data_IF_805618020422
#
_entry.id   IF_805618020422
#
_cell.length_a   1.000
_cell.length_b   1.000
_cell.length_c   1.000
_cell.angle_alpha   90.00
_cell.angle_beta   90.00
_cell.angle_gamma   90.00
#
_symmetry.space_group_name_H-M   'P 1'
#
loop_
_entity.id
_entity.type
_entity.pdbx_description
1 polymer ?
#
# COMPACT_ATOMS: atom_id res chain seq x y z
N UNK A 1 -16.27 -16.63 20.15
CA UNK A 1 -15.05 -16.48 19.60
C UNK A 1 -15.22 -14.76 18.81
N UNK A 2 -14.74 -14.16 18.86
CA UNK A 2 -14.81 -13.42 20.31
C UNK A 2 -15.42 -11.41 19.86
N UNK A 3 -16.16 -10.89 20.47
CA UNK A 3 -16.45 -9.32 20.44
C UNK A 3 -15.24 -8.44 20.83
N UNK A 4 -14.22 -9.03 21.22
CA UNK A 4 -13.21 -8.39 21.44
C UNK A 4 -12.03 -7.62 20.88
N UNK A 5 -12.29 -7.91 19.48
CA UNK A 5 -11.48 -7.00 18.41
C UNK A 5 -11.53 -6.16 17.59
N UNK A 6 -13.35 -5.99 17.35
CA UNK A 6 -14.03 -4.88 17.15
C UNK A 6 -14.23 -3.95 17.95
N UNK A 7 -14.29 -3.89 19.26
CA UNK A 7 -14.12 -2.96 20.49
C UNK A 7 -12.47 -2.07 21.04
N UNK A 8 -11.36 -3.23 20.08
CA UNK A 8 -10.15 -2.29 20.42
C UNK A 8 -9.90 -1.00 19.37
N UNK A 9 -10.06 -1.10 17.98
CA UNK A 9 -10.44 -0.40 17.91
C UNK A 9 -10.98 0.91 17.58
N UNK A 10 -12.28 0.65 17.99
CA UNK A 10 -12.91 1.71 18.36
C UNK A 10 -12.66 2.28 19.50
N UNK A 11 -12.11 1.63 20.48
CA UNK A 11 -11.73 2.16 22.17
C UNK A 11 -10.68 3.17 21.81
N UNK A 12 -9.66 2.37 21.16
CA UNK A 12 -8.13 3.01 20.99
C UNK A 12 -8.02 4.09 20.45
N UNK A 13 -9.17 4.84 19.36
CA UNK A 13 -8.56 6.36 19.40
C UNK A 13 -9.69 7.11 19.50
N UNK A 14 -11.07 6.52 19.79
CA UNK A 14 -12.14 7.63 20.74
C UNK A 14 -10.71 7.99 22.02
N UNK A 15 -10.51 7.15 22.66
CA UNK A 15 -9.17 7.39 23.79
C UNK A 15 -8.03 8.09 23.71
N UNK A 16 -7.27 7.91 22.62
CA UNK A 16 -6.02 8.70 22.45
C UNK A 16 -6.52 10.11 21.68
N UNK A 17 -7.89 10.53 21.77
CA UNK A 17 -7.72 11.74 21.32
C UNK A 17 -9.45 12.73 21.65
N UNK A 18 -9.44 12.43 22.89
CA UNK A 18 -10.51 13.13 23.38
C UNK A 18 -11.07 14.68 23.23
N UNK A 19 -10.16 15.37 22.57
CA UNK A 19 -9.91 16.97 22.29
C UNK A 19 -9.10 17.32 21.59
N UNK A 20 -9.83 17.48 19.99
CA UNK A 20 -9.61 18.39 18.94
C UNK A 20 -9.67 19.78 19.25
N UNK A 21 -9.77 20.58 19.99
CA UNK A 21 -9.81 21.55 20.56
C UNK A 21 -9.62 22.57 19.19
N UNK A 22 -9.80 23.71 18.62
CA UNK A 22 -9.73 24.03 17.43
C UNK A 22 -8.50 24.86 17.77
N UNK A 23 -7.10 24.29 17.44
CA UNK A 23 -6.09 25.54 17.01
C UNK A 23 -6.16 26.49 16.08
N UNK A 24 -6.48 27.96 17.30
CA UNK A 24 -6.45 29.27 16.40
C UNK A 24 -5.57 29.49 15.93
N UNK A 25 -5.14 29.79 14.83
CA UNK A 25 -3.51 30.07 14.19
C UNK A 25 -3.82 31.37 13.77
N UNK A 26 -2.64 32.02 15.14
CA UNK A 26 -2.06 33.16 15.10
C UNK A 26 -0.78 33.01 14.02
N UNK A 27 -0.91 33.79 13.01
CA UNK A 27 0.16 34.11 12.07
C UNK A 27 1.41 35.08 12.78
N UNK A 28 1.90 34.49 12.48
CA UNK A 28 3.70 34.31 12.91
C UNK A 28 4.70 34.44 11.56
N UNK A 29 5.11 35.39 10.60
CA UNK A 29 5.51 34.95 9.91
C UNK A 29 7.22 34.30 10.29
N UNK A 30 7.81 33.52 10.07
CA UNK A 30 9.00 33.02 9.52
C UNK A 30 9.26 32.97 8.32
N UNK A 31 10.66 33.98 8.15
CA UNK A 31 10.86 34.08 6.94
C UNK A 31 12.38 32.75 6.37
N UNK A 32 11.93 32.09 6.17
CA UNK A 32 13.11 30.91 5.33
C UNK A 32 14.47 31.72 5.00
N UNK A 33 15.14 31.40 5.27
CA UNK A 33 16.68 31.80 4.94
C UNK A 33 17.19 30.33 4.68
N UNK A 34 17.59 30.17 3.06
CA UNK A 34 18.06 29.36 2.26
C UNK A 34 19.35 28.70 3.05
N UNK A 35 20.19 27.75 2.93
CA UNK A 35 21.31 26.61 2.78
C UNK A 35 21.39 25.59 1.58
N UNK A 36 22.73 25.69 1.27
CA UNK A 36 22.72 25.13 0.32
C UNK A 36 23.03 23.56 0.58
N UNK A 37 22.61 22.53 -0.82
CA UNK A 37 23.04 21.00 -0.76
C UNK A 37 24.26 20.69 -0.57
N UNK A 38 24.42 19.55 -0.26
CA UNK A 38 25.23 18.50 -1.32
C UNK A 38 25.76 17.70 -1.67
N UNK A 39 26.01 17.04 -3.17
CA UNK A 39 25.50 16.26 -4.02
C UNK A 39 25.86 14.44 -3.03
N UNK A 40 25.09 13.60 -3.69
CA UNK A 40 25.73 12.80 -3.24
C UNK A 40 25.82 11.73 -4.99
N UNK A 41 27.40 11.64 -5.00
CA UNK A 41 28.06 10.80 -6.36
C UNK A 41 27.47 9.47 -5.96
N UNK A 42 27.18 8.20 -6.50
CA UNK A 42 27.94 7.40 -6.82
C UNK A 42 28.23 6.54 -8.03
N UNK A 43 29.73 6.75 -7.64
CA UNK A 43 30.87 5.86 -8.42
C UNK A 43 29.88 4.47 -8.53
N UNK A 44 29.99 3.76 -10.22
CA UNK A 44 30.05 2.58 -10.36
C UNK A 44 31.52 2.58 -11.62
N UNK A 45 32.73 2.03 -11.17
CA UNK A 45 33.84 1.92 -12.60
C UNK A 45 33.98 -0.18 -12.25
N UNK A 46 33.64 -0.44 -13.20
CA UNK A 46 33.90 -1.24 -14.37
C UNK A 46 35.24 -2.91 -13.48
N UNK A 47 35.25 -4.02 -14.01
CA UNK A 47 35.17 -4.07 -15.49
C UNK A 47 34.37 -5.62 -15.85
N UNK A 48 34.17 -6.09 -16.82
CA UNK A 48 33.92 -7.25 -16.93
C UNK A 48 34.73 -8.17 -17.06
N UNK A 49 34.79 -9.42 -17.26
CA UNK A 49 35.65 -10.69 -17.46
C UNK A 49 34.65 -11.86 -17.91
N UNK A 50 34.67 -12.13 -19.14
CA UNK A 50 34.43 -13.28 -20.33
C UNK A 50 35.43 -14.61 -19.68
N UNK A 51 34.35 -15.68 -19.59
CA UNK A 51 34.82 -16.79 -19.81
C UNK A 51 34.25 -17.95 -20.34
N UNK A 52 34.02 -18.35 -21.93
CA UNK A 52 33.46 -19.44 -22.44
C UNK A 52 33.66 -20.54 -21.61
N UNK A 53 32.51 -21.44 -21.38
CA UNK A 53 32.60 -23.21 -21.24
C UNK A 53 31.39 -23.41 -21.87
N UNK A 54 31.09 -24.71 -22.20
CA UNK A 54 30.30 -25.50 -23.23
C UNK A 54 30.48 -26.45 -22.56
N UNK A 55 29.49 -26.98 -22.01
CA UNK A 55 29.32 -28.34 -22.39
C UNK A 55 27.36 -28.73 -21.70
N UNK A 56 26.77 -29.48 -22.35
CA UNK A 56 25.69 -30.03 -22.21
C UNK A 56 24.21 -30.01 -21.24
N UNK A 57 23.56 -30.34 -21.26
CA UNK A 57 22.18 -30.45 -20.75
C UNK A 57 21.71 -31.36 -19.54
N UNK A 58 22.04 -31.51 -18.69
CA UNK A 58 20.57 -32.71 -17.43
C UNK A 58 20.14 -31.98 -16.62
N UNK A 59 18.98 -32.93 -16.95
CA UNK A 59 17.68 -32.60 -16.37
C UNK A 59 17.97 -32.43 -15.04
N UNK A 60 16.77 -31.02 -14.18
CA UNK A 60 16.22 -31.31 -12.96
C UNK A 60 15.36 -30.00 -13.13
N UNK A 61 14.09 -30.09 -13.23
CA UNK A 61 12.63 -29.48 -13.40
C UNK A 61 12.10 -28.59 -12.16
N UNK A 62 12.98 -27.58 -11.70
CA UNK A 62 12.94 -26.63 -11.13
C UNK A 62 12.69 -25.14 -11.66
N UNK A 63 11.47 -24.76 -11.50
CA UNK A 63 11.45 -23.83 -12.31
C UNK A 63 12.09 -22.61 -11.28
N UNK A 64 13.22 -22.35 -12.52
CA UNK A 64 14.61 -21.17 -12.38
C UNK A 64 13.38 -19.76 -12.24
N UNK A 65 12.50 -19.55 -11.42
CA UNK A 65 12.59 -18.10 -11.35
C UNK A 65 13.22 -16.67 -11.33
N UNK A 66 13.61 -16.37 -12.70
CA UNK A 66 14.69 -15.28 -13.06
C UNK A 66 14.53 -14.08 -12.02
N UNK A 67 15.16 -13.41 -11.95
CA UNK A 67 14.86 -12.37 -10.54
C UNK A 67 14.10 -11.25 -11.24
N UNK A 68 13.52 -10.50 -10.42
CA UNK A 68 13.64 -9.18 -10.52
C UNK A 68 14.66 -8.48 -11.91
N UNK A 69 14.23 -8.18 -12.93
CA UNK A 69 14.94 -7.04 -13.76
C UNK A 69 14.98 -5.71 -13.34
N UNK A 70 15.65 -5.05 -12.94
CA UNK A 70 15.32 -3.51 -13.05
C UNK A 70 14.32 -2.54 -13.86
N UNK A 71 14.92 -2.94 -15.26
CA UNK A 71 13.32 -2.75 -16.09
C UNK A 71 11.78 -3.11 -15.73
N UNK A 72 11.40 -4.03 -15.49
CA UNK A 72 10.41 -4.60 -14.59
C UNK A 72 10.09 -4.27 -13.39
N UNK A 73 10.41 -3.97 -12.59
CA UNK A 73 10.36 -2.95 -10.96
C UNK A 73 10.76 -1.58 -11.61
N UNK A 74 10.46 -1.15 -12.80
CA UNK A 74 10.71 0.46 -13.11
C UNK A 74 9.09 0.40 -13.96
N UNK A 75 8.79 -0.74 -14.56
CA UNK A 75 7.55 -0.80 -15.00
C UNK A 75 6.49 -0.76 -13.92
N UNK A 76 6.45 -1.58 -13.23
CA UNK A 76 5.89 -1.83 -11.92
C UNK A 76 5.65 -0.29 -11.28
N UNK A 77 6.63 0.33 -10.90
CA UNK A 77 6.90 1.61 -9.85
C UNK A 77 6.14 2.29 -10.74
N UNK A 78 5.97 2.39 -11.85
CA UNK A 78 5.19 3.58 -13.31
C UNK A 78 4.03 2.89 -13.30
N UNK A 79 3.39 2.10 -13.31
CA UNK A 79 2.03 1.48 -12.70
C UNK A 79 1.77 2.22 -11.38
N UNK A 80 2.15 1.65 -10.71
CA UNK A 80 1.76 1.70 -8.83
C UNK A 80 1.96 3.64 -8.83
N UNK A 81 2.79 4.07 -9.83
CA UNK A 81 2.34 5.92 -9.56
C UNK A 81 1.01 6.50 -9.86
N UNK A 82 0.33 5.84 -10.54
CA UNK A 82 -1.30 6.68 -10.48
C UNK A 82 -2.03 6.36 -10.00
N UNK A 83 -1.50 5.56 -8.46
CA UNK A 83 -2.65 5.89 -6.92
C UNK A 83 -2.46 6.93 -6.56
N UNK A 84 -0.94 8.05 -6.80
CA UNK A 84 -0.64 8.99 -6.55
C UNK A 84 -1.67 10.01 -6.93
N UNK A 85 -2.14 9.53 -8.17
CA UNK A 85 -3.06 10.57 -9.31
C UNK A 85 -4.35 10.13 -9.31
N UNK A 86 -5.09 9.20 -8.73
CA UNK A 86 -6.02 8.91 -8.87
C UNK A 86 -6.31 9.29 -7.10
N UNK A 87 -7.63 10.64 -7.74
CA UNK A 87 -8.43 10.59 -6.02
C UNK A 87 -9.60 9.70 -5.72
N UNK A 88 -9.50 9.74 -4.49
CA UNK A 88 -10.67 8.51 -4.01
C UNK A 88 -12.04 9.27 -4.09
N UNK A 89 -12.91 8.74 -4.56
CA UNK A 89 -13.84 8.60 -5.73
C UNK A 89 -15.10 9.00 -4.72
N UNK A 90 -15.25 8.20 -3.14
CA UNK A 90 -15.97 8.74 -2.22
C UNK A 90 -15.52 10.33 -1.91
N UNK A 91 -14.69 10.79 -1.76
CA UNK A 91 -14.54 12.34 -2.02
C UNK A 91 -15.18 13.24 -2.82
N UNK A 92 -14.73 12.69 -4.10
CA UNK A 92 -15.05 13.41 -5.21
C UNK A 92 -16.82 13.51 -5.87
N UNK A 93 -17.04 12.30 -4.96
CA UNK A 93 -18.97 13.00 -5.05
C UNK A 93 -19.40 12.97 -3.77
N UNK A 94 -18.46 13.99 -3.04
CA UNK A 94 -18.91 14.99 -2.00
C UNK A 94 -18.61 16.19 -2.26
N UNK A 95 -17.87 16.49 -3.79
CA UNK A 95 -17.35 17.45 -4.00
C UNK A 95 -16.75 18.24 -2.95
N UNK A 96 -15.98 17.70 -2.27
CA UNK A 96 -14.49 17.88 -1.51
C UNK A 96 -13.43 18.31 -2.50
N UNK A 97 -12.84 19.52 -1.83
CA UNK A 97 -11.62 20.52 -2.63
C UNK A 97 -10.79 19.52 -2.53
N UNK A 98 -9.98 19.50 -3.68
CA UNK A 98 -8.56 18.83 -3.51
C UNK A 98 -8.48 17.38 -2.36
N UNK A 99 -9.34 16.17 -3.11
CA UNK A 99 -9.36 14.69 -2.35
C UNK A 99 -8.17 14.34 -2.16
N UNK A 100 -7.90 13.40 -1.07
CA UNK A 100 -6.82 12.13 -0.89
C UNK A 100 -6.81 11.76 -2.45
N UNK A 101 -5.21 11.42 -2.28
CA UNK A 101 -5.21 10.14 -3.68
C UNK A 101 -5.10 8.66 -3.05
N UNK A 102 -5.71 7.88 -3.48
CA UNK A 102 -5.52 6.60 -2.79
C UNK A 102 -4.08 6.31 -2.02
N UNK A 103 -3.13 6.84 -2.64
CA UNK A 103 -1.40 6.59 -2.31
C UNK A 103 -1.50 7.50 -0.37
N UNK A 104 -2.30 8.57 -0.72
CA UNK A 104 -2.44 9.42 0.75
C UNK A 104 -2.85 8.77 1.89
N UNK A 105 -3.83 8.11 1.37
CA UNK A 105 -4.73 6.56 2.00
C UNK A 105 -3.95 5.94 2.85
N UNK A 106 -3.43 5.03 1.79
CA UNK A 106 -2.09 4.06 2.09
C UNK A 106 -1.60 4.08 2.86
N UNK A 107 -0.76 5.49 2.91
CA UNK A 107 0.45 6.05 3.25
C UNK A 107 -0.09 6.00 4.75
N UNK A 108 -1.18 6.85 5.05
CA UNK A 108 -1.83 7.07 6.51
C UNK A 108 -1.98 5.88 7.56
N UNK A 109 -2.94 4.73 6.48
CA UNK A 109 -3.18 3.80 7.22
C UNK A 109 -1.66 3.01 7.57
N UNK A 110 -0.71 2.94 6.45
CA UNK A 110 0.80 2.34 6.99
C UNK A 110 1.33 3.10 8.49
N UNK A 111 0.98 4.31 8.75
CA UNK A 111 1.65 4.62 9.33
C UNK A 111 0.95 4.11 10.65
N UNK A 112 -0.67 3.86 10.65
CA UNK A 112 -1.69 3.77 11.63
C UNK A 112 -1.06 2.33 12.16
N UNK A 113 -0.79 1.40 11.60
CA UNK A 113 0.01 0.17 11.27
C UNK A 113 1.03 0.22 12.32
N UNK A 114 1.61 1.23 12.21
CA UNK A 114 3.35 0.93 12.71
C UNK A 114 3.22 1.69 13.95
N UNK A 115 2.32 2.56 14.20
CA UNK A 115 2.02 3.43 15.88
C UNK A 115 1.07 2.66 16.13
N UNK A 116 0.36 1.87 15.84
CA UNK A 116 -0.95 0.41 16.46
C UNK A 116 0.04 0.21 17.94
N UNK A 117 -0.20 0.26 19.20
CA UNK A 117 0.25 -0.81 20.28
C UNK A 117 0.14 -2.32 19.74
N UNK A 118 0.72 -2.99 20.13
CA UNK A 118 0.94 -4.65 19.96
C UNK A 118 0.06 -5.39 20.40
N UNK A 119 -0.67 -5.97 19.43
CA UNK A 119 -2.26 -6.50 19.56
C UNK A 119 -1.28 -8.30 19.94
N UNK A 120 -1.77 -8.78 21.22
CA UNK A 120 -1.23 -9.99 20.97
C UNK A 120 -1.60 -11.24 19.64
N UNK A 121 -0.77 -12.04 19.67
CA UNK A 121 -1.33 -12.86 18.21
C UNK A 121 -1.13 -12.24 16.40
N UNK A 122 -0.99 -10.59 16.97
CA UNK A 122 -0.86 -9.53 15.45
C UNK A 122 0.70 -9.65 14.99
N UNK A 123 1.43 -9.96 13.88
CA UNK A 123 2.22 -9.18 13.17
C UNK A 123 1.87 -7.95 12.99
N UNK A 124 2.94 -7.08 13.30
CA UNK A 124 2.90 -5.36 12.94
C UNK A 124 3.74 -5.01 11.19
N UNK A 125 4.25 -5.96 11.43
CA UNK A 125 5.07 -5.84 9.91
C UNK A 125 4.54 -6.35 9.04
N UNK A 126 3.43 -7.03 9.40
CA UNK A 126 2.86 -7.55 8.04
C UNK A 126 1.74 -6.61 7.96
N UNK A 127 1.13 -6.42 8.86
CA UNK A 127 0.05 -5.20 8.93
C UNK A 127 0.19 -3.90 8.33
N UNK A 128 1.63 -3.79 8.47
CA UNK A 128 2.26 -2.46 7.64
C UNK A 128 2.50 -3.02 5.58
N UNK A 129 2.73 -3.90 5.79
CA UNK A 129 2.94 -4.44 4.55
C UNK A 129 1.73 -4.47 3.88
N UNK A 130 0.63 -4.99 3.88
CA UNK A 130 -0.56 -5.33 3.81
C UNK A 130 -1.46 -3.86 3.82
N UNK A 131 -1.22 -2.88 4.56
CA UNK A 131 -1.63 -1.89 3.91
C UNK A 131 -1.20 -0.87 3.08
N UNK A 132 0.20 -1.26 2.58
CA UNK A 132 0.77 -0.56 1.41
C UNK A 132 0.11 -1.20 0.38
N UNK A 133 -0.18 -2.52 0.03
CA UNK A 133 -0.34 -3.20 -1.10
C UNK A 133 -1.97 -3.22 -1.38
N UNK A 134 -2.64 -2.99 0.33
CA UNK A 134 -4.26 -3.72 -0.01
C UNK A 134 -5.21 -3.18 -0.93
N UNK A 135 -4.54 -1.64 -1.47
CA UNK A 135 -5.67 -0.87 -2.90
C UNK A 135 -4.54 -1.09 -4.14
N UNK A 136 -3.57 -1.58 -4.23
CA UNK A 136 -2.44 -1.82 -5.27
C UNK A 136 -3.28 -2.02 -6.54
N UNK A 137 -4.39 -2.85 -6.76
CA UNK A 137 -5.42 -3.35 -7.82
C UNK A 137 -5.62 -1.81 -8.61
N UNK A 138 -6.23 -0.59 -7.33
CA UNK A 138 -6.93 0.20 -8.28
C UNK A 138 -5.75 1.38 -8.86
N UNK A 139 -4.70 1.24 -8.73
CA UNK A 139 -3.61 1.39 -9.90
C UNK A 139 -3.81 1.03 -11.14
N UNK A 140 -4.39 0.06 -11.84
CA UNK A 140 -5.46 -0.13 -12.83
C UNK A 140 -6.89 0.30 -12.68
N UNK A 141 -7.26 -0.69 -12.02
CA UNK A 141 -9.38 -0.40 -12.21
C UNK A 141 -9.58 0.79 -11.41
N UNK A 142 -9.05 1.57 -10.68
CA UNK A 142 -9.85 3.08 -10.29
C UNK A 142 -10.09 2.79 -9.20
N UNK A 143 -10.39 3.60 -8.38
CA UNK A 143 -11.76 3.49 -6.69
C UNK A 143 -12.87 3.14 -7.35
N UNK A 144 -13.39 2.11 -7.01
CA UNK A 144 -14.10 1.69 -7.18
C UNK A 144 -15.43 1.43 -5.99
N UNK A 145 -16.50 2.42 -5.53
CA UNK A 145 -17.10 2.76 -4.83
C UNK A 145 -18.82 2.05 -4.95
N UNK A 146 -19.39 2.13 -3.91
CA UNK A 146 -20.41 1.04 -3.39
C UNK A 146 -21.56 1.73 -4.51
N UNK A 147 -22.10 2.60 -4.94
CA UNK A 147 -22.14 3.65 -5.88
C UNK A 147 -22.11 3.97 -7.19
N UNK A 148 -20.94 3.00 -7.53
CA UNK A 148 -21.01 2.53 -9.01
C UNK A 148 -21.53 1.57 -9.41
N UNK A 149 -22.86 0.79 -8.85
CA UNK A 149 -23.34 -0.61 -9.11
C UNK A 149 -22.62 -1.58 -9.73
N UNK A 150 -21.11 -1.93 -9.05
CA UNK A 150 -20.73 -2.56 -9.60
C UNK A 150 -20.48 -3.93 -8.51
N UNK A 151 -20.90 -4.78 -8.42
CA UNK A 151 -21.34 -6.33 -7.54
C UNK A 151 -19.81 -6.37 -6.87
N UNK A 152 -19.90 -6.95 -5.44
CA UNK A 152 -18.43 -7.11 -4.64
C UNK A 152 -17.93 -8.43 -6.13
N UNK A 153 -18.53 -9.36 -6.49
CA UNK A 153 -17.57 -10.36 -6.78
C UNK A 153 -17.26 -9.63 -8.12
N UNK A 154 -17.58 -8.57 -9.24
CA UNK A 154 -16.73 -8.45 -10.46
C UNK A 154 -15.74 -7.10 -9.86
N UNK A 155 -16.02 -6.58 -8.72
CA UNK A 155 -14.93 -5.83 -8.16
C UNK A 155 -13.41 -6.38 -8.34
N UNK A 156 -13.97 -7.28 -7.13
CA UNK A 156 -12.99 -8.64 -6.61
C UNK A 156 -12.53 -8.97 -7.82
N UNK A 157 -13.23 -9.69 -8.99
CA UNK A 157 -12.57 -10.14 -10.42
C UNK A 157 -11.58 -8.95 -10.87
N UNK A 158 -12.09 -8.02 -11.10
CA UNK A 158 -11.10 -7.00 -12.33
C UNK A 158 -9.55 -6.40 -10.93
N UNK A 159 -10.28 -6.14 -9.72
CA UNK A 159 -8.91 -6.26 -8.93
C UNK A 159 -8.27 -7.44 -9.11
N UNK A 160 -8.45 -8.78 -8.91
CA UNK A 160 -7.45 -10.07 -9.33
C UNK A 160 -7.18 -9.98 -10.29
N UNK A 161 -7.62 -9.57 -11.50
CA UNK A 161 -7.35 -9.53 -12.55
C UNK A 161 -5.58 -8.38 -12.84
N UNK A 162 -6.04 -7.36 -12.37
CA UNK A 162 -4.97 -6.36 -11.87
C UNK A 162 -3.86 -6.64 -11.05
N UNK A 163 -4.40 -7.35 -9.87
CA UNK A 163 -3.17 -7.75 -9.32
C UNK A 163 -2.49 -8.89 -9.57
N UNK A 164 -2.86 -9.73 -10.55
CA UNK A 164 -2.14 -10.84 -11.81
C UNK A 164 -1.23 -10.19 -12.24
N UNK A 165 -2.08 -9.32 -13.07
CA UNK A 165 -1.06 -8.24 -14.32
C UNK A 165 -0.05 -7.39 -13.53
N UNK A 166 0.09 -6.93 -12.29
CA UNK A 166 1.46 -6.29 -11.37
C UNK A 166 2.36 -7.39 -11.11
N UNK A 167 1.89 -8.79 -10.75
CA UNK A 167 2.35 -9.12 -10.64
C UNK A 167 3.57 -9.85 -11.53
N UNK A 168 2.54 -10.04 -12.71
CA UNK A 168 3.67 -10.82 -13.91
C UNK A 168 4.60 -9.62 -14.15
N UNK A 169 4.04 -8.15 -14.32
CA UNK A 169 4.91 -7.12 -14.27
C UNK A 169 6.18 -6.75 -13.80
N UNK A 170 6.38 -7.17 -12.46
CA UNK A 170 7.01 -7.27 -11.33
C UNK A 170 8.11 -8.11 -11.81
N UNK A 171 7.88 -9.53 -12.46
CA UNK A 171 8.56 -10.38 -13.05
C UNK A 171 8.47 -11.56 -12.17
N UNK A 172 7.27 -11.76 -11.27
CA UNK A 172 6.94 -12.96 -10.46
C UNK A 172 8.24 -13.02 -9.46
N UNK A 173 8.30 -14.55 -8.89
CA UNK A 173 8.82 -14.56 -7.94
C UNK A 173 8.45 -14.22 -6.20
N UNK A 174 9.28 -14.60 -5.43
CA UNK A 174 8.73 -14.42 -4.42
C UNK A 174 8.59 -13.10 -3.88
N UNK A 175 9.08 -11.64 -4.67
CA UNK A 175 8.62 -10.53 -4.32
C UNK A 175 6.81 -10.20 -4.55
N UNK A 176 6.50 -11.10 -5.99
CA UNK A 176 5.40 -10.64 -6.51
C UNK A 176 4.16 -11.70 -5.52
N UNK A 177 4.73 -13.20 -5.32
CA UNK A 177 4.34 -13.93 -4.10
C UNK A 177 3.57 -13.33 -2.81
N UNK A 178 4.47 -12.54 -2.38
CA UNK A 178 4.28 -11.82 -1.07
C UNK A 178 2.92 -10.95 -1.42
N UNK A 179 3.08 -10.17 -2.20
CA UNK A 179 2.15 -8.96 -2.70
C UNK A 179 1.13 -9.53 -2.75
N UNK A 180 0.72 -10.63 -3.49
CA UNK A 180 -0.27 -11.63 -3.93
C UNK A 180 -0.64 -12.54 -2.52
N UNK A 181 -0.07 -12.89 -1.93
CA UNK A 181 -0.61 -13.33 -0.08
C UNK A 181 -1.20 -12.21 0.34
N UNK A 182 -0.64 -11.27 0.47
CA UNK A 182 -0.92 -10.14 1.22
C UNK A 182 -2.53 -9.36 1.06
N UNK A 183 -2.50 -9.19 -0.22
CA UNK A 183 -3.73 -8.94 -1.29
C UNK A 183 -5.11 -9.95 -0.76
N UNK A 184 -4.39 -11.27 -1.32
CA UNK A 184 -5.63 -12.35 -1.01
C UNK A 184 -5.86 -12.25 0.53
N UNK A 185 -5.13 -12.33 1.40
CA UNK A 185 -5.37 -12.48 3.05
C UNK A 185 -6.19 -11.32 3.83
N UNK A 186 -5.82 -9.88 2.69
CA UNK A 186 -6.65 -8.60 2.96
C UNK A 186 -8.46 -9.04 2.21
N UNK A 187 -8.10 -9.53 1.18
CA UNK A 187 -9.39 -9.74 0.63
C UNK A 187 -10.20 -10.72 1.08
N UNK A 188 -9.73 -11.64 2.06
CA UNK A 188 -10.26 -12.67 2.21
C UNK A 188 -11.02 -12.67 3.68
N UNK A 189 -10.54 -11.30 4.41
CA UNK A 189 -10.72 -11.02 5.84
C UNK A 189 -10.08 -12.25 7.17
N UNK A 190 -9.23 -13.17 6.49
CA UNK A 190 -8.58 -14.24 7.18
C UNK A 190 -8.14 -14.73 8.33
N UNK A 191 -7.09 -13.24 8.37
CA UNK A 191 -6.50 -13.74 9.66
C UNK A 191 -6.24 -12.85 10.33
N UNK A 192 -6.12 -11.93 11.77
CA UNK A 192 -6.24 -11.02 12.59
C UNK A 192 -5.23 -9.68 12.50
N UNK A 193 -4.29 -10.02 11.30
CA UNK A 193 -3.80 -8.75 10.68
C UNK A 193 -4.63 -7.95 9.66
N UNK A 194 -5.57 -8.86 9.09
CA UNK A 194 -6.16 -8.58 7.31
C UNK A 194 -7.66 -7.68 8.37
N UNK A 195 -8.24 -8.34 9.71
CA UNK A 195 -9.21 -7.59 10.08
C UNK A 195 -9.34 -6.33 10.61
N UNK A 196 -7.08 -6.33 11.76
CA UNK A 196 -7.09 -5.07 11.83
C UNK A 196 -6.71 -3.57 11.04
N UNK A 197 -6.17 -4.25 9.91
CA UNK A 197 -5.98 -3.48 8.88
C UNK A 197 -7.56 -2.78 8.14
N UNK A 198 -8.23 -3.77 7.75
CA UNK A 198 -9.66 -3.09 7.62
C UNK A 198 -10.56 -2.58 8.33
N UNK A 199 -10.25 -2.50 9.58
CA UNK A 199 -10.43 -1.74 10.34
C UNK A 199 -10.02 0.12 10.51
N UNK A 200 -8.46 -0.35 10.14
CA UNK A 200 -7.86 1.29 9.69
C UNK A 200 -8.21 1.58 8.77
N UNK A 201 -8.38 1.09 7.53
CA UNK A 201 -9.23 1.55 6.47
C UNK A 201 -10.76 2.19 6.97
N UNK A 202 -11.79 1.71 7.79
CA UNK A 202 -12.66 2.76 8.08
C UNK A 202 -12.40 3.78 8.87
N UNK A 203 -11.46 3.10 9.86
CA UNK A 203 -11.14 4.91 10.92
C UNK A 203 -10.24 6.01 9.63
N UNK A 204 -9.69 5.49 8.84
CA UNK A 204 -8.85 6.44 7.90
C UNK A 204 -9.98 7.03 7.50
N UNK A 205 -11.24 6.30 6.34
CA UNK A 205 -12.15 6.97 5.75
C UNK A 205 -12.60 7.67 6.77
N UNK A 206 -13.44 7.50 7.77
CA UNK A 206 -14.01 8.45 8.67
C UNK A 206 -13.73 9.43 9.40
N UNK A 207 -11.55 9.34 9.93
CA UNK A 207 -11.29 10.69 10.38
C UNK A 207 -10.66 11.91 9.42
N UNK A 208 -11.14 11.14 7.75
CA UNK A 208 -10.43 11.91 6.53
C UNK A 208 -11.77 13.28 6.56
N UNK A 209 -12.83 12.76 7.41
CA UNK A 209 -14.38 13.82 7.47
C UNK A 209 -14.09 15.10 8.32
N UNK A 210 -13.00 15.19 9.22
CA UNK A 210 -12.94 15.67 10.08
C UNK A 210 -11.75 16.71 10.00
N UNK A 211 -11.04 16.77 8.69
CA UNK A 211 -10.30 17.75 8.40
C UNK A 211 -10.90 18.54 7.27
#
# INVERSE_FOLDING_TARGET
MSATNQSFCKNYWCYTFPSIVPISFSHQNLTFKSLPNPLISIYINSPLMATNASSLPSSNGGIVVAPSSASSAIDFLTLCHRLKTTKRAGWIRRDIQDPESIADHMYRMSIMALIAADIPGVDRDKCVKMAIVHDIAEAIVGDITPVDGVSKLEKSRREREALDYLCKLLGGGSRAKEIDELWMEYEGNSSLEAKVVKDFDKVCLASSFFV
#
